data_IF_868484377622
#
_entry.id   IF_868484377622
#
_cell.length_a   1.000
_cell.length_b   1.000
_cell.length_c   1.000
_cell.angle_alpha   90.00
_cell.angle_beta   90.00
_cell.angle_gamma   90.00
#
_symmetry.space_group_name_H-M   'P 1'
#
loop_
_entity.id
_entity.type
_entity.pdbx_description
1 polymer ?
#
# COMPACT_ATOMS: atom_id res chain seq x y z
N UNK A 1 17.04 12.18 -10.04
CA UNK A 1 15.39 11.13 -10.16
C UNK A 1 15.25 11.69 -11.39
N UNK A 2 14.61 10.82 -12.71
CA UNK A 2 14.12 11.27 -13.98
C UNK A 2 12.59 11.10 -13.92
N UNK A 3 12.08 11.97 -14.18
CA UNK A 3 10.47 12.29 -14.35
C UNK A 3 9.44 10.60 -14.56
N UNK A 4 10.18 9.68 -14.81
CA UNK A 4 9.65 8.67 -14.70
C UNK A 4 10.04 7.67 -13.30
N UNK A 5 10.72 8.22 -12.69
CA UNK A 5 10.84 7.62 -11.19
C UNK A 5 9.85 8.13 -10.19
N UNK A 6 9.95 9.60 -10.46
CA UNK A 6 8.75 10.20 -9.71
C UNK A 6 7.18 9.77 -9.70
N UNK A 7 6.96 9.60 -11.58
CA UNK A 7 5.34 9.03 -11.75
C UNK A 7 5.34 7.63 -11.33
N UNK A 8 6.17 6.53 -11.16
CA UNK A 8 6.75 5.19 -10.73
C UNK A 8 6.19 5.47 -9.39
N UNK A 9 6.96 6.20 -8.80
CA UNK A 9 6.63 6.18 -7.18
C UNK A 9 5.38 7.15 -6.84
N UNK A 10 4.59 7.81 -7.80
CA UNK A 10 3.54 8.46 -7.21
C UNK A 10 2.52 7.11 -7.49
N UNK A 11 2.54 6.45 -8.81
CA UNK A 11 1.53 5.20 -8.91
C UNK A 11 1.82 4.31 -8.27
N UNK A 12 3.01 3.82 -7.64
CA UNK A 12 2.92 2.60 -6.17
C UNK A 12 2.43 3.33 -4.78
N UNK A 13 2.37 4.72 -4.31
CA UNK A 13 1.70 5.26 -3.26
C UNK A 13 0.01 5.26 -4.03
N UNK A 14 -0.58 5.63 -5.11
CA UNK A 14 -1.60 6.14 -5.42
C UNK A 14 -2.22 4.19 -4.99
N UNK A 15 -1.59 3.41 -6.01
CA UNK A 15 -1.78 1.86 -5.90
C UNK A 15 -2.02 1.51 -4.08
N UNK A 16 -1.07 1.64 -3.47
CA UNK A 16 -0.56 1.19 -1.74
C UNK A 16 -2.02 2.08 -1.38
N UNK A 17 -2.49 2.96 -1.43
CA UNK A 17 -3.56 3.91 -0.75
C UNK A 17 -4.86 2.71 -0.93
N UNK A 18 -4.94 2.75 -2.23
CA UNK A 18 -6.87 2.30 -2.78
C UNK A 18 -6.18 0.81 -2.40
N UNK A 19 -5.25 -0.32 -1.90
CA UNK A 19 -4.93 -1.54 -1.60
C UNK A 19 -5.57 -1.27 0.04
N UNK A 20 -5.00 0.05 0.82
CA UNK A 20 -5.33 0.44 2.16
C UNK A 20 -6.99 0.31 2.16
N UNK A 21 -7.45 1.08 1.45
CA UNK A 21 -8.49 1.14 2.05
C UNK A 21 -9.46 -0.05 1.74
N UNK A 22 -9.41 -0.19 0.35
CA UNK A 22 -10.52 -1.61 0.23
C UNK A 22 -9.95 -2.65 1.44
N UNK A 23 -8.64 -3.04 1.70
CA UNK A 23 -8.55 -4.29 2.78
C UNK A 23 -8.86 -4.15 4.09
N UNK A 24 -9.24 -2.41 4.43
CA UNK A 24 -9.73 -1.49 5.75
C UNK A 24 -11.16 -1.92 5.10
N UNK A 25 -11.62 -1.61 4.55
CA UNK A 25 -12.55 -1.39 3.92
C UNK A 25 -13.41 -3.30 4.14
N UNK A 26 -12.83 -4.26 3.79
CA UNK A 26 -12.89 -5.32 3.84
C UNK A 26 -12.38 -6.18 4.94
N UNK A 27 -12.02 -5.60 5.69
CA UNK A 27 -11.58 -6.08 7.51
C UNK A 27 -12.96 -5.37 7.85
N UNK A 28 -13.38 -4.38 7.92
CA UNK A 28 -14.61 -3.81 8.28
C UNK A 28 -15.31 -4.75 8.12
N UNK A 29 -16.11 -5.26 6.86
CA UNK A 29 -16.98 -6.27 6.83
C UNK A 29 -17.16 -7.10 7.11
N UNK A 30 -16.09 -7.85 7.57
CA UNK A 30 -16.05 -8.85 8.15
C UNK A 30 -16.32 -9.15 9.69
N UNK A 31 -17.23 -7.59 10.23
CA UNK A 31 -17.15 -7.52 11.96
C UNK A 31 -15.59 -7.17 12.80
N UNK A 32 -14.84 -6.73 12.50
CA UNK A 32 -13.60 -6.32 12.63
C UNK A 32 -13.80 -4.83 13.04
N UNK A 33 -13.43 -5.02 15.04
CA UNK A 33 -13.36 -3.26 14.87
C UNK A 33 -12.42 -2.57 14.41
N UNK A 34 -12.88 -0.72 14.23
CA UNK A 34 -12.52 0.40 13.54
C UNK A 34 -10.86 -0.05 13.76
N UNK A 35 -10.62 -0.06 14.93
CA UNK A 35 -8.73 -0.28 14.92
C UNK A 35 -8.23 -1.35 14.27
N UNK A 36 -8.51 -2.57 14.15
CA UNK A 36 -8.32 -3.46 13.42
C UNK A 36 -8.14 -3.59 12.43
N UNK A 37 -9.42 -3.06 11.80
CA UNK A 37 -9.60 -2.43 10.04
C UNK A 37 -8.30 -1.38 9.72
N UNK A 38 -8.51 -0.53 10.12
CA UNK A 38 -6.88 0.51 10.10
C UNK A 38 -5.50 -0.03 10.05
N UNK A 39 -5.11 -0.93 11.22
CA UNK A 39 -3.87 -1.45 11.38
C UNK A 39 -3.47 -2.74 10.31
N UNK A 40 -4.94 -3.49 9.53
CA UNK A 40 -4.96 -4.49 8.45
C UNK A 40 -4.98 -3.82 7.58
N UNK A 41 -5.92 -2.68 6.77
CA UNK A 41 -5.31 -2.06 5.71
C UNK A 41 -3.96 -0.94 5.87
N UNK A 42 -3.30 -0.55 7.00
CA UNK A 42 -1.79 -0.13 7.15
C UNK A 42 -1.26 -0.83 6.58
N UNK A 43 -0.98 -1.80 7.44
CA UNK A 43 -0.05 -3.42 7.25
C UNK A 43 -0.09 -3.74 5.96
N UNK A 44 -1.25 -4.15 4.94
CA UNK A 44 -1.18 -4.16 3.75
C UNK A 44 -0.37 -3.34 2.62
N UNK A 45 -0.52 -2.29 2.76
CA UNK A 45 0.11 -0.98 2.68
C UNK A 45 1.36 -0.79 2.42
N UNK A 46 1.99 -0.60 3.40
CA UNK A 46 3.09 -0.94 4.11
C UNK A 46 3.84 -1.88 3.40
N UNK A 47 3.20 -3.29 3.25
CA UNK A 47 3.85 -4.58 2.45
C UNK A 47 3.97 -4.68 1.53
N UNK A 48 2.98 -3.62 0.78
CA UNK A 48 3.00 -3.34 -1.01
C UNK A 48 4.26 -2.65 -1.20
N UNK A 49 4.47 -1.10 -0.18
CA UNK A 49 5.32 -0.44 -0.64
C UNK A 49 6.85 -1.03 -0.23
N UNK A 50 7.01 -1.64 0.66
CA UNK A 50 8.35 -2.35 1.53
C UNK A 50 8.62 -4.01 -0.26
N UNK A 51 7.48 -4.34 -0.86
CA UNK A 51 7.90 -4.69 -2.03
C UNK A 51 8.71 -4.36 -2.97
N UNK A 52 7.36 -3.11 -2.86
CA UNK A 52 8.04 -2.23 -4.46
C UNK A 52 9.51 -1.44 -4.21
N UNK A 53 9.77 -0.96 -2.65
CA UNK A 53 11.16 -0.67 -2.73
C UNK A 53 12.22 -1.54 -2.74
N UNK A 54 11.97 -2.59 -2.25
CA UNK A 54 12.77 -3.53 -2.44
C UNK A 54 13.22 -3.94 -4.08
N UNK A 55 12.00 -4.33 -4.64
CA UNK A 55 11.87 -4.49 -6.24
C UNK A 55 12.85 -3.39 -6.77
N UNK A 56 12.45 -2.03 -6.38
CA UNK A 56 13.19 -0.92 -7.24
C UNK A 56 14.72 -1.18 -6.66
N UNK A 57 15.24 -1.33 -5.33
CA UNK A 57 16.28 -1.71 -4.68
C UNK A 57 17.47 -2.38 -5.79
N UNK A 58 16.69 -3.80 -5.98
CA UNK A 58 16.86 -4.99 -6.71
C UNK A 58 17.45 -5.06 -8.64
N UNK A 59 16.39 -3.77 -8.98
CA UNK A 59 16.64 -3.67 -10.81
C UNK A 59 17.30 -2.47 -11.08
N UNK A 60 17.51 -1.22 -9.80
CA UNK A 60 17.86 -0.24 -10.37
C UNK A 60 19.24 0.12 -9.58
#
# INVERSE_FOLDING_TARGET
MSTVQILSLLLALSTALNIAVTTGLLTRSTGAGTANAILTGAGTAATFLGLYLAAVAAYH
#
